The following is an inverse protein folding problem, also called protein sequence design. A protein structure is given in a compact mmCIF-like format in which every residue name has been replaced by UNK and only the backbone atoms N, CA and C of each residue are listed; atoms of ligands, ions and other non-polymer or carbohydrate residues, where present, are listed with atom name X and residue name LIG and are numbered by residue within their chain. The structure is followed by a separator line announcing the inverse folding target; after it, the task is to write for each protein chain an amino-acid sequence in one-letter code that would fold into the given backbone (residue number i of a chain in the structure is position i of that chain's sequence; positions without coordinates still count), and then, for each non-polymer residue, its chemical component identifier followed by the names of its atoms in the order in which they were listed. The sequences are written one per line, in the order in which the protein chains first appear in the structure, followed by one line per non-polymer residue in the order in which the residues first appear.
data_IF_491595974708
#
_entry.id   IF_491595974708
#
_cell.length_a   1.000
_cell.length_b   1.000
_cell.length_c   1.000
_cell.angle_alpha   90.00
_cell.angle_beta   90.00
_cell.angle_gamma   90.00
#
_symmetry.space_group_name_H-M   'P 1'
#
loop_
_entity.id
_entity.type
_entity.pdbx_description
1 polymer ?
#
# COMPACT_ATOMS: atom_id res chain seq x y z
N UNK A 1 11.46 17.24 20.36
CA UNK A 1 12.31 16.41 19.60
C UNK A 1 11.10 16.39 18.41
N UNK A 2 12.29 16.35 17.12
CA UNK A 2 11.74 16.82 16.40
C UNK A 2 11.18 15.73 15.27
N UNK A 3 9.87 15.40 15.04
CA UNK A 3 9.15 14.50 14.13
C UNK A 3 9.44 13.54 13.16
N UNK A 4 10.46 14.51 12.13
CA UNK A 4 11.24 13.45 11.39
C UNK A 4 12.39 12.56 12.12
N UNK A 5 13.07 13.56 12.98
CA UNK A 5 14.32 12.47 13.25
C UNK A 5 13.79 11.23 14.37
N UNK A 6 12.44 11.70 14.64
CA UNK A 6 11.52 10.61 15.59
C UNK A 6 11.34 9.40 14.81
N UNK A 7 10.56 9.31 14.01
CA UNK A 7 10.27 8.68 12.61
C UNK A 7 11.22 7.75 12.24
N UNK A 8 12.47 8.59 11.14
CA UNK A 8 13.62 8.34 11.37
C UNK A 8 14.21 6.85 11.79
N UNK A 9 14.24 7.92 13.10
CA UNK A 9 14.70 6.41 14.44
C UNK A 9 14.09 5.36 14.31
N UNK A 10 12.75 5.53 14.33
CA UNK A 10 11.93 3.97 14.50
C UNK A 10 12.31 2.98 13.06
N UNK A 11 12.55 3.86 11.66
CA UNK A 11 12.59 3.01 11.01
C UNK A 11 13.96 2.25 10.86
N UNK A 12 14.90 2.97 11.46
CA UNK A 12 15.67 2.54 11.46
C UNK A 12 16.55 1.43 12.35
N UNK A 13 15.60 1.69 13.34
CA UNK A 13 15.56 0.56 14.37
C UNK A 13 14.89 -1.08 13.78
N UNK A 14 13.80 -0.90 13.53
CA UNK A 14 12.87 -1.59 12.47
C UNK A 14 13.75 -2.17 11.58
N UNK A 15 14.81 -1.54 10.44
CA UNK A 15 15.15 -2.00 9.08
C UNK A 15 14.53 -1.48 8.20
N UNK A 16 13.83 -0.45 8.36
CA UNK A 16 12.50 -0.68 7.76
C UNK A 16 12.71 0.47 6.50
N UNK A 17 14.01 1.47 6.88
CA UNK A 17 14.23 2.87 5.76
C UNK A 17 14.92 2.50 4.35
N UNK A 18 14.53 2.70 3.51
CA UNK A 18 15.17 2.37 2.38
C UNK A 18 16.29 3.61 1.85
N UNK A 19 15.41 4.58 2.25
CA UNK A 19 15.64 6.40 1.46
C UNK A 19 14.68 7.30 2.03
N UNK A 20 16.02 8.35 1.98
CA UNK A 20 14.90 9.59 1.94
C UNK A 20 14.92 10.82 1.09
N UNK A 21 14.05 10.79 0.16
CA UNK A 21 13.29 11.12 -0.90
C UNK A 21 13.24 12.90 -0.99
N UNK A 22 14.22 13.70 -1.68
CA UNK A 22 13.99 14.79 -1.49
C UNK A 22 11.92 15.21 -2.54
N UNK A 23 11.06 15.96 -1.22
CA UNK A 23 9.83 16.42 -2.48
C UNK A 23 9.39 18.13 -1.40
N UNK A 24 9.04 18.87 -2.45
CA UNK A 24 8.72 20.33 -2.24
C UNK A 24 7.84 20.44 -1.39
N UNK A 25 6.77 19.43 -1.38
CA UNK A 25 5.89 19.83 -0.52
C UNK A 25 5.36 19.15 0.37
N UNK A 26 6.77 18.53 1.22
CA UNK A 26 7.22 18.03 2.25
C UNK A 26 7.42 18.50 3.12
N UNK A 27 7.38 18.14 5.05
CA UNK A 27 8.59 18.76 5.51
C UNK A 27 9.82 17.27 5.72
N UNK A 28 9.24 16.14 5.30
CA UNK A 28 9.83 14.99 4.78
C UNK A 28 9.47 13.89 4.19
N UNK A 29 10.40 13.19 3.06
CA UNK A 29 9.58 12.08 2.60
C UNK A 29 10.53 10.61 2.53
N UNK A 30 9.90 9.57 3.31
CA UNK A 30 11.29 8.46 3.63
C UNK A 30 10.33 7.17 2.95
N UNK A 31 11.18 6.47 1.78
CA UNK A 31 10.68 5.37 1.33
C UNK A 31 11.05 3.90 2.09
N UNK A 32 9.98 3.24 2.68
CA UNK A 32 9.96 2.07 3.31
C UNK A 32 9.64 1.12 2.57
N UNK A 33 10.71 0.20 3.33
CA UNK A 33 10.32 -1.73 2.95
C UNK A 33 9.25 -2.03 4.17
N UNK A 34 8.38 -2.56 3.87
CA UNK A 34 7.34 -2.85 4.99
C UNK A 34 6.03 -3.58 4.47
N UNK A 35 5.82 -4.87 4.62
CA UNK A 35 7.22 -5.95 4.91
C UNK A 35 8.02 -6.11 3.94
N UNK A 36 8.85 -6.84 3.88
CA UNK A 36 9.71 -7.19 2.83
C UNK A 36 8.89 -7.17 1.39
N UNK A 37 10.28 -6.75 0.28
CA UNK A 37 9.39 -6.29 -0.64
C UNK A 37 8.18 -5.66 -0.98
N UNK A 38 7.49 -5.24 0.19
CA UNK A 38 6.57 -4.15 -0.14
C UNK A 38 6.89 -2.54 0.12
N UNK A 39 7.28 -1.66 -0.52
CA UNK A 39 7.52 -0.14 -0.63
C UNK A 39 6.54 0.69 -0.71
N UNK A 40 6.45 1.53 0.66
CA UNK A 40 5.39 2.30 1.07
C UNK A 40 6.07 3.73 1.15
N UNK A 41 5.66 4.70 1.23
CA UNK A 41 6.08 6.14 1.14
C UNK A 41 5.35 6.38 2.63
N UNK A 42 6.02 6.89 3.55
CA UNK A 42 6.30 7.97 5.09
C UNK A 42 6.40 9.67 5.08
N UNK A 43 5.17 10.36 4.75
CA UNK A 43 5.61 11.67 4.38
C UNK A 43 4.60 12.54 5.38
N UNK A 44 5.42 13.65 5.54
CA UNK A 44 5.15 14.39 6.14
C UNK A 44 4.71 15.88 5.52
N UNK A 45 3.40 16.27 5.00
CA UNK A 45 2.79 17.60 4.53
C UNK A 45 3.05 18.51 5.15
N UNK A 46 3.51 19.99 3.98
CA UNK A 46 4.22 21.29 4.64
C UNK A 46 2.72 21.51 4.78
N UNK A 47 2.81 22.18 6.00
CA UNK A 47 1.62 22.65 6.53
C UNK A 47 0.27 21.53 7.38
N UNK A 48 0.69 20.38 7.43
CA UNK A 48 -0.54 19.39 7.99
C UNK A 48 0.88 19.16 9.24
N UNK A 49 -0.76 18.60 10.31
CA UNK A 49 0.06 18.25 11.67
C UNK A 49 -0.18 16.95 11.57
N UNK A 50 0.13 15.82 10.91
CA UNK A 50 0.06 14.83 10.11
C UNK A 50 1.01 14.32 9.88
N UNK A 51 1.19 13.01 9.71
CA UNK A 51 2.13 11.73 8.78
C UNK A 51 1.14 11.36 8.23
N UNK A 52 1.72 10.81 6.91
CA UNK A 52 0.71 10.30 5.97
C UNK A 52 1.77 8.94 5.46
N UNK A 53 1.16 7.65 5.46
CA UNK A 53 1.75 6.26 5.37
C UNK A 53 1.29 6.12 3.90
N UNK A 54 1.29 5.78 2.84
CA UNK A 54 0.65 5.75 1.35
C UNK A 54 1.48 4.34 0.82
N UNK A 55 0.33 4.30 -0.11
CA UNK A 55 1.21 2.67 -0.80
C UNK A 55 0.13 2.61 -2.16
N UNK A 56 0.80 3.07 -3.34
CA UNK A 56 0.30 2.87 -4.78
C UNK A 56 0.36 1.44 -5.18
N UNK A 57 -0.78 0.86 -5.95
CA UNK A 57 -0.71 -0.15 -6.27
C UNK A 57 -0.88 -0.33 -7.99
N UNK A 58 0.06 -0.30 -8.95
CA UNK A 58 -0.96 -0.38 -10.26
C UNK A 58 -1.35 -2.23 -10.63
N UNK A 59 -2.63 -2.19 -11.13
CA UNK A 59 -2.92 -3.39 -11.44
C UNK A 59 -2.00 -3.97 -12.73
N UNK A 60 -1.61 -5.69 -12.65
CA UNK A 60 -1.02 -5.87 -13.82
C UNK A 60 -1.63 -5.61 -15.50
N UNK A 61 -0.66 -5.83 -16.60
CA UNK A 61 -1.67 -5.67 -17.73
C UNK A 61 -2.19 -7.40 -17.98
N UNK A 62 -1.75 -8.81 -16.90
CA UNK A 62 -2.30 -9.63 -17.49
C UNK A 62 -3.38 -9.95 -16.61
N UNK A 63 -3.74 -9.31 -15.04
CA UNK A 63 -4.54 -8.58 -14.41
C UNK A 63 -6.33 -8.16 -15.20
N UNK A 64 -5.60 -7.00 -15.68
CA UNK A 64 -6.25 -6.07 -16.56
C UNK A 64 -6.86 -6.73 -17.41
N UNK A 65 -6.30 -7.18 -18.43
CA UNK A 65 -6.68 -8.26 -19.37
C UNK A 65 -7.69 -9.47 -19.05
N UNK A 66 -7.30 -10.25 -17.94
CA UNK A 66 -8.90 -11.49 -17.87
C UNK A 66 -10.16 -10.72 -16.73
N UNK A 67 -9.63 -9.16 -16.14
CA UNK A 67 -10.87 -7.99 -15.76
C UNK A 67 -12.06 -7.91 -16.85
N UNK A 68 -10.60 -7.45 -18.42
CA UNK A 68 -11.64 -7.02 -19.44
C UNK A 68 -12.21 -8.27 -20.09
N UNK A 69 -12.09 -9.24 -20.21
CA UNK A 69 -12.45 -10.59 -20.40
C UNK A 69 -13.87 -11.21 -19.45
N UNK A 70 -13.89 -10.86 -18.41
CA UNK A 70 -15.29 -11.12 -17.34
C UNK A 70 -16.31 -10.22 -17.54
N UNK A 71 -17.41 -10.57 -17.41
CA UNK A 71 -18.52 -10.14 -17.49
C UNK A 71 -19.05 -8.38 -16.67
N UNK A 72 -19.60 -7.57 -17.46
CA UNK A 72 -19.77 -5.98 -16.76
C UNK A 72 -20.25 -6.33 -15.65
N UNK A 73 -21.42 -7.61 -14.96
CA UNK A 73 -21.85 -7.55 -13.78
C UNK A 73 -20.61 -7.92 -12.60
N UNK A 74 -19.23 -8.66 -12.94
CA UNK A 74 -18.64 -9.45 -12.15
C UNK A 74 -17.78 -8.27 -11.82
N UNK A 75 -17.36 -6.99 -12.66
CA UNK A 75 -16.32 -6.01 -13.01
C UNK A 75 -17.70 -5.02 -11.73
N UNK A 76 -18.18 -4.78 -11.67
CA UNK A 76 -19.06 -3.93 -11.22
C UNK A 76 -19.31 -4.24 -9.51
N UNK A 77 -19.45 -5.66 -9.28
CA UNK A 77 -19.62 -6.34 -8.04
C UNK A 77 -18.12 -5.93 -7.54
N UNK A 78 -17.06 -6.62 -8.02
CA UNK A 78 -15.76 -6.41 -7.97
C UNK A 78 -15.30 -5.33 -7.23
N UNK A 79 -15.83 -4.01 -8.16
CA UNK A 79 -15.48 -2.24 -7.11
C UNK A 79 -16.47 -2.51 -6.07
N UNK A 80 -17.26 -3.01 -5.97
CA UNK A 80 -18.15 -3.04 -4.89
C UNK A 80 -17.80 -3.47 -3.63
N UNK A 81 -17.18 -4.55 -4.17
CA UNK A 81 -16.38 -5.43 -2.85
C UNK A 81 -15.38 -4.86 -2.58
N UNK A 82 -14.58 -4.01 -3.19
CA UNK A 82 -13.36 -3.48 -3.18
C UNK A 82 -13.94 -2.24 -1.90
N UNK A 83 -14.26 -1.67 -2.62
CA UNK A 83 -15.08 -0.20 -1.46
C UNK A 83 -15.59 -0.81 -0.19
N UNK A 84 -16.45 -1.60 0.01
CA UNK A 84 -16.74 -2.33 1.26
C UNK A 84 -15.92 -3.21 1.79
N UNK A 85 -15.06 -3.79 1.45
CA UNK A 85 -13.69 -4.10 1.89
C UNK A 85 -12.61 -3.16 2.64
N UNK A 86 -12.21 -2.19 1.74
CA UNK A 86 -11.92 -1.41 1.95
C UNK A 86 -12.44 -0.59 3.23
N UNK A 87 -13.51 0.40 3.24
CA UNK A 87 -14.34 0.60 4.52
C UNK A 87 -14.16 -0.06 5.65
N UNK A 88 -13.99 -1.59 5.75
CA UNK A 88 -13.62 -1.94 6.86
C UNK A 88 -12.26 -1.64 7.96
N UNK A 89 -11.21 -1.56 7.57
CA UNK A 89 -9.92 -1.24 7.17
C UNK A 89 -9.82 0.20 7.69
N UNK A 90 -10.87 0.84 7.66
CA UNK A 90 -10.73 2.21 8.40
C UNK A 90 -9.50 2.87 7.42
N UNK A 91 -8.91 2.84 6.56
CA UNK A 91 -8.21 3.53 5.72
C UNK A 91 -8.71 4.53 4.18
N UNK A 92 -7.62 5.45 4.44
CA UNK A 92 -8.48 6.33 3.16
C UNK A 92 -7.62 5.44 1.97
N UNK A 93 -8.72 5.47 0.90
CA UNK A 93 -8.10 4.82 -0.14
C UNK A 93 -8.54 5.74 -1.60
N UNK A 94 -8.01 5.57 -3.08
CA UNK A 94 -8.76 6.20 -4.05
C UNK A 94 -8.36 5.03 -5.16
N UNK A 95 -9.53 4.73 -6.17
CA UNK A 95 -9.68 3.51 -6.74
C UNK A 95 -9.76 3.97 -8.65
N UNK A 96 -8.15 4.02 -8.86
CA UNK A 96 -8.15 4.41 -10.33
C UNK A 96 -8.97 3.48 -11.56
N UNK A 97 -10.22 3.93 -12.03
CA UNK A 97 -11.34 2.82 -12.51
C UNK A 97 -11.42 3.96 -14.14
N UNK A 98 -11.35 2.67 -15.12
CA UNK A 98 -11.41 3.15 -16.25
C UNK A 98 -12.00 1.95 -16.98
N UNK A 99 -13.38 2.62 -17.49
CA UNK A 99 -14.24 1.53 -18.00
C UNK A 99 -14.26 0.37 -17.19
N UNK A 100 -15.09 0.34 -16.41
CA UNK A 100 -15.26 -0.42 -15.21
C UNK A 100 -14.05 -1.24 -14.67
N UNK A 101 -12.69 -0.85 -15.09
CA UNK A 101 -11.60 -1.89 -14.92
C UNK A 101 -10.22 -0.95 -14.06
N UNK A 102 -10.19 -1.73 -12.72
CA UNK A 102 -9.25 -0.93 -11.59
C UNK A 102 -8.06 -1.02 -12.38
N UNK A 103 -7.35 0.13 -12.19
CA UNK A 103 -6.16 0.13 -13.01
C UNK A 103 -4.91 0.49 -11.83
N UNK A 104 -5.37 1.22 -11.07
CA UNK A 104 -4.51 1.43 -10.33
C UNK A 104 -5.06 1.66 -8.30
N UNK A 105 -4.95 1.72 -7.53
CA UNK A 105 -5.31 1.90 -6.25
C UNK A 105 -4.06 2.33 -5.20
N UNK A 106 -4.74 3.53 -4.35
CA UNK A 106 -3.83 3.90 -3.69
C UNK A 106 -4.39 3.98 -2.52
N UNK A 107 -3.70 3.50 -0.97
CA UNK A 107 -4.34 3.43 0.28
C UNK A 107 -3.36 4.26 0.96
N UNK A 108 -3.76 4.89 1.39
CA UNK A 108 -3.54 6.17 2.80
C UNK A 108 -3.99 5.47 4.02
N UNK A 109 -3.09 6.46 5.37
CA UNK A 109 -3.84 6.02 6.73
C UNK A 109 -2.75 7.28 6.96
N UNK A 110 -3.39 8.19 8.02
CA UNK A 110 -2.59 9.43 8.56
C UNK A 110 -2.65 9.17 10.27
N UNK A 111 -1.55 9.96 10.70
CA UNK A 111 -1.08 9.43 12.46
C UNK A 111 -1.08 11.78 12.68
N UNK A 112 -2.21 11.70 13.61
CA UNK A 112 -2.46 13.48 13.91
C UNK A 112 -0.68 13.42 15.20
N UNK A 113 -0.35 14.47 14.85
CA UNK A 113 0.95 14.36 15.81
C UNK A 113 0.87 14.39 17.30
N UNK A 114 -0.09 14.72 17.47
CA UNK A 114 -0.56 14.40 18.96
C UNK A 114 -1.08 12.51 19.39
N UNK A 115 -1.34 11.78 18.30
CA UNK A 115 -1.54 10.59 18.96
C UNK A 115 -0.32 9.57 17.92
N UNK A 116 0.74 10.11 17.31
CA UNK A 116 2.26 9.81 16.91
C UNK A 116 3.10 9.26 18.25
N UNK A 117 2.58 8.19 18.29
CA UNK A 117 3.67 6.91 18.94
C UNK A 117 4.42 5.68 17.92
N UNK A 118 5.24 5.59 18.42
CA UNK A 118 6.01 4.06 17.61
C UNK A 118 5.47 3.39 17.68
N UNK A 119 4.12 2.58 18.54
CA UNK A 119 2.98 1.77 18.02
C UNK A 119 1.97 1.76 17.21
N UNK A 120 1.60 3.59 17.54
CA UNK A 120 0.45 3.94 16.49
C UNK A 120 1.22 3.49 14.80
N UNK A 121 2.51 4.46 14.87
CA UNK A 121 3.24 4.41 13.53
C UNK A 121 3.38 2.90 12.81
N UNK A 122 3.57 1.88 13.66
CA UNK A 122 3.99 0.69 13.22
C UNK A 122 2.80 -0.14 12.39
N UNK A 123 1.76 0.14 13.50
CA UNK A 123 0.38 -0.13 13.41
C UNK A 123 -0.30 0.33 12.02
N UNK A 124 0.05 1.51 11.88
CA UNK A 124 -0.24 2.83 10.57
C UNK A 124 0.24 1.68 9.50
N UNK A 125 1.75 1.31 9.17
CA UNK A 125 1.93 0.31 7.95
C UNK A 125 1.43 -0.94 8.40
N UNK A 126 1.24 -1.29 9.16
CA UNK A 126 0.72 -3.05 8.94
C UNK A 126 -0.95 -2.86 8.42
N UNK A 127 -1.76 -1.62 8.80
CA UNK A 127 -3.09 -1.62 8.37
C UNK A 127 -3.08 -1.31 6.90
N UNK A 128 -2.02 -0.25 6.13
CA UNK A 128 -1.70 -0.28 5.27
C UNK A 128 -1.41 -1.35 3.95
N UNK A 129 -0.70 -2.16 4.84
CA UNK A 129 -0.11 -2.82 4.19
C UNK A 129 -1.10 -4.32 4.10
N UNK A 130 -1.94 -4.76 5.34
CA UNK A 130 -3.22 -5.33 4.90
C UNK A 130 -4.43 -5.15 4.30
N UNK A 131 -4.63 -3.78 4.13
CA UNK A 131 -5.73 -3.38 3.16
C UNK A 131 -4.87 -3.65 1.87
N UNK A 132 -4.15 -3.52 1.39
CA UNK A 132 -3.18 -3.56 -0.44
C UNK A 132 -2.99 -4.86 -0.13
N UNK A 133 -3.38 -6.18 0.84
CA UNK A 133 -3.31 -7.55 0.99
C UNK A 133 -4.78 -7.81 0.26
N UNK A 134 -5.42 -7.61 1.23
CA UNK A 134 -6.92 -7.53 1.31
C UNK A 134 -7.41 -7.07 -0.62
N UNK A 135 -7.12 -6.04 -1.51
CA UNK A 135 -7.11 -5.86 -2.75
C UNK A 135 -6.56 -6.85 -3.67
N UNK A 136 -5.41 -7.30 -3.15
CA UNK A 136 -4.75 -8.08 -4.23
C UNK A 136 -5.29 -9.77 -4.21
N UNK A 137 -5.81 -9.94 -3.03
CA UNK A 137 -6.75 -11.05 -2.89
C UNK A 137 -8.07 -11.11 -3.47
N UNK A 138 -8.85 -9.90 -3.01
CA UNK A 138 -9.68 -10.03 -3.98
C UNK A 138 -9.75 -9.91 -5.55
N UNK A 139 -8.82 -9.21 -6.14
CA UNK A 139 -8.51 -9.60 -7.39
C UNK A 139 -8.08 -10.83 -7.59
N UNK A 140 -7.17 -12.01 -6.72
CA UNK A 140 -6.96 -13.31 -7.58
C UNK A 140 -8.08 -14.11 -7.05
N UNK A 141 -8.96 -13.62 -6.25
CA UNK A 141 -10.27 -14.07 -5.77
C UNK A 141 -11.07 -14.44 -6.99
N UNK A 142 -11.07 -13.42 -7.73
CA UNK A 142 -12.35 -12.99 -8.89
C UNK A 142 -12.00 -13.42 -10.44
N UNK A 143 -10.85 -12.70 -10.84
CA UNK A 143 -10.30 -13.02 -11.66
C UNK A 143 -9.06 -13.92 -11.83
N UNK A 144 -8.35 -14.95 -10.90
CA UNK A 144 -7.74 -15.57 -11.14
C UNK A 144 -6.04 -15.40 -10.51
N UNK A 145 -5.00 -15.85 -10.16
CA UNK A 145 -4.11 -15.76 -9.70
C UNK A 145 -3.03 -16.04 -10.85
N UNK A 146 -2.35 -15.15 -10.88
CA UNK A 146 -1.29 -15.15 -12.47
C UNK A 146 -0.35 -15.48 -11.47
N UNK A 147 0.36 -16.51 -11.84
CA UNK A 147 1.62 -17.49 -11.18
C UNK A 147 3.08 -16.36 -11.43
N UNK A 148 3.33 -16.03 -10.54
CA UNK A 148 4.79 -15.16 -10.14
C UNK A 148 5.73 -16.02 -11.41
N UNK A 149 6.55 -15.13 -12.21
CA UNK A 149 7.50 -15.58 -13.18
C UNK A 149 8.49 -16.85 -12.33
N UNK A 150 8.56 -17.58 -12.51
CA UNK A 150 9.68 -18.73 -12.06
C UNK A 150 11.02 -17.81 -11.95
N UNK A 151 11.15 -17.86 -10.73
CA UNK A 151 12.38 -17.22 -10.66
C UNK A 151 13.35 -18.45 -10.84
N UNK A 152 14.51 -18.23 -11.40
CA UNK A 152 15.49 -19.40 -11.22
C UNK A 152 15.99 -19.76 -10.25
N UNK A 153 16.12 -20.93 -10.26
CA UNK A 153 15.86 -21.60 -9.03
C UNK A 153 17.47 -21.02 -8.14
N UNK A 154 17.51 -20.42 -7.52
CA UNK A 154 18.49 -19.94 -6.33
C UNK A 154 18.07 -21.05 -5.65
N UNK A 155 18.98 -21.99 -5.47
CA UNK A 155 19.03 -23.36 -4.35
C UNK A 155 19.40 -22.32 -2.66
N UNK A 156 19.24 -21.69 -2.54
CA UNK A 156 19.20 -20.86 -0.94
C UNK A 156 17.93 -20.07 -0.64
N UNK A 157 16.90 -20.16 -1.21
CA UNK A 157 15.71 -19.87 -0.59
C UNK A 157 14.68 -20.76 0.48
N UNK A 158 15.38 -20.90 1.72
CA UNK A 158 14.56 -21.52 2.70
C UNK A 158 13.36 -20.78 3.05
N UNK A 159 12.60 -19.87 2.42
CA UNK A 159 11.63 -19.76 3.15
C UNK A 159 9.93 -19.69 1.28
N UNK A 160 9.39 -20.19 1.72
CA UNK A 160 8.57 -20.49 1.08
C UNK A 160 7.68 -19.39 1.01
#
# INVERSE_FOLDING_TARGET
MEIEETIKNWLLDEGFLREKKYDENADFHFIVEFPKDNIMDVVKPKGKDCVVVACATQVSPEHLNLMSQSELKTQKSFILDLNMGLNKFLVDYELQINQNLLQQFIITDQIFEDGLTKNEFIKTLKRVFKSKLHCIWLIDKKFGSIAPPEKPANENSMFV
#
